data_IF_827698479616
#
_entry.id   IF_827698479616
#
_cell.length_a   1.000
_cell.length_b   1.000
_cell.length_c   1.000
_cell.angle_alpha   90.00
_cell.angle_beta   90.00
_cell.angle_gamma   90.00
#
_symmetry.space_group_name_H-M   'P 1'
#
loop_
_entity.id
_entity.type
_entity.pdbx_description
1 polymer ?
#
# COMPACT_ATOMS: atom_id res chain seq x y z
N UNK A 1 24.40 -11.81 31.18
CA UNK A 1 23.59 -10.64 31.93
C UNK A 1 22.84 -10.28 30.11
N UNK A 2 21.44 -11.17 29.88
CA UNK A 2 20.16 -11.56 30.53
C UNK A 2 19.46 -10.59 31.53
N UNK A 3 19.32 -9.83 29.56
CA UNK A 3 17.75 -8.85 30.36
C UNK A 3 17.53 -8.84 28.69
N UNK A 4 16.43 -9.17 28.11
CA UNK A 4 15.57 -8.59 26.86
C UNK A 4 14.63 -10.00 26.36
N UNK A 5 13.66 -10.72 26.77
CA UNK A 5 12.52 -11.47 26.76
C UNK A 5 11.42 -11.29 27.52
N UNK A 6 11.00 -10.16 27.80
CA UNK A 6 9.90 -9.99 28.44
C UNK A 6 8.48 -9.19 28.41
N UNK A 7 8.36 -8.91 26.61
CA UNK A 7 7.62 -8.09 26.09
C UNK A 7 6.99 -8.89 25.23
N UNK A 8 7.46 -10.09 24.37
CA UNK A 8 6.73 -10.65 23.70
C UNK A 8 5.82 -11.83 24.02
N UNK A 9 5.80 -12.06 25.59
CA UNK A 9 4.77 -13.02 25.46
C UNK A 9 3.50 -12.45 26.47
N UNK A 10 3.10 -10.79 26.67
CA UNK A 10 1.95 -9.94 27.24
C UNK A 10 0.98 -10.04 26.49
N UNK A 11 1.18 -10.16 24.69
CA UNK A 11 0.46 -10.29 24.02
C UNK A 11 -0.36 -11.08 23.64
N UNK A 12 -0.07 -12.66 23.67
CA UNK A 12 -0.67 -14.02 23.62
C UNK A 12 -1.57 -14.21 24.84
N UNK A 13 -0.91 -13.88 26.01
CA UNK A 13 -2.17 -14.31 27.09
C UNK A 13 -3.25 -13.55 26.97
N UNK A 14 -3.20 -11.55 26.65
CA UNK A 14 -4.63 -11.44 26.40
C UNK A 14 -6.10 -12.22 25.58
N UNK A 15 -5.58 -12.91 24.57
CA UNK A 15 -6.30 -13.93 23.65
C UNK A 15 -7.10 -15.19 23.80
N UNK A 16 -5.95 -15.80 25.28
CA UNK A 16 -6.55 -16.98 25.54
C UNK A 16 -6.97 -17.07 27.17
N UNK A 17 -7.78 -15.92 27.49
CA UNK A 17 -8.53 -15.94 28.79
C UNK A 17 -10.11 -15.62 28.51
N UNK A 18 -10.34 -15.86 27.23
CA UNK A 18 -12.15 -15.49 26.82
C UNK A 18 -12.64 -16.69 26.91
N UNK A 19 -12.24 -18.04 26.87
CA UNK A 19 -12.45 -19.08 27.39
C UNK A 19 -12.20 -20.30 28.44
N UNK A 20 -12.42 -19.63 29.63
CA UNK A 20 -12.71 -20.91 30.67
C UNK A 20 -14.72 -20.07 31.52
N UNK A 21 -15.22 -21.03 30.74
CA UNK A 21 -16.56 -21.21 31.87
C UNK A 21 -16.26 -21.42 33.29
N UNK A 22 -16.21 -20.84 34.02
CA UNK A 22 -16.29 -21.03 35.64
C UNK A 22 -17.62 -21.32 35.77
N UNK A 23 -18.17 -22.14 36.30
CA UNK A 23 -19.75 -22.37 36.70
C UNK A 23 -19.29 -21.64 38.35
N UNK A 24 -20.05 -20.67 38.75
CA UNK A 24 -20.58 -20.09 39.65
C UNK A 24 -21.28 -18.94 40.20
N UNK A 25 -22.22 -18.74 40.16
CA UNK A 25 -22.83 -17.36 40.38
C UNK A 25 -22.23 -16.69 41.77
N UNK A 26 -22.07 -15.12 41.30
CA UNK A 26 -22.80 -14.10 41.69
C UNK A 26 -22.36 -13.08 41.44
N UNK A 27 -22.96 -12.13 40.78
CA UNK A 27 -22.98 -10.53 40.94
C UNK A 27 -21.45 -9.52 40.10
N UNK A 28 -21.72 -9.07 39.07
CA UNK A 28 -20.96 -7.83 38.85
C UNK A 28 -21.31 -7.45 36.95
N UNK A 29 -21.84 -6.55 37.30
CA UNK A 29 -21.97 -5.58 35.92
C UNK A 29 -21.58 -6.04 34.97
N UNK A 30 -22.45 -6.61 33.74
CA UNK A 30 -22.76 -7.31 32.69
C UNK A 30 -22.85 -5.54 31.94
N UNK A 31 -21.33 -5.50 31.49
CA UNK A 31 -21.06 -4.74 30.11
C UNK A 31 -21.26 -5.05 29.24
N UNK A 32 -22.84 -4.52 29.06
CA UNK A 32 -23.37 -5.82 27.48
C UNK A 32 -22.57 -5.13 26.25
N UNK A 33 -22.13 -6.52 25.64
CA UNK A 33 -21.34 -6.79 24.54
C UNK A 33 -21.70 -5.06 23.54
N UNK A 34 -20.70 -4.10 22.56
CA UNK A 34 -20.97 -3.10 22.12
C UNK A 34 -21.36 -3.99 20.72
N UNK A 35 -22.76 -3.32 20.45
CA UNK A 35 -23.67 -4.20 19.23
C UNK A 35 -23.09 -4.24 17.91
N UNK A 36 -22.27 -5.24 17.41
CA UNK A 36 -21.70 -5.41 16.70
C UNK A 36 -22.71 -4.55 15.28
N UNK A 37 -22.27 -3.75 14.86
CA UNK A 37 -23.21 -2.51 13.82
C UNK A 37 -22.76 -3.42 12.65
N UNK A 38 -23.78 -4.11 12.18
CA UNK A 38 -24.02 -5.40 11.03
C UNK A 38 -24.91 -4.33 9.67
N UNK A 39 -23.78 -4.54 8.84
CA UNK A 39 -24.52 -3.38 7.73
C UNK A 39 -25.13 -4.54 6.45
N UNK A 40 -26.20 -4.01 6.07
CA UNK A 40 -27.17 -4.80 5.11
C UNK A 40 -26.60 -3.89 3.83
N UNK A 41 -26.01 -5.00 2.95
CA UNK A 41 -26.11 -4.82 1.82
C UNK A 41 -27.42 -3.89 1.05
N UNK A 42 -28.81 -4.54 1.36
CA UNK A 42 -30.35 -3.93 0.85
C UNK A 42 -30.14 -2.42 1.36
N UNK A 43 -29.87 -2.03 2.07
CA UNK A 43 -30.13 -0.50 2.36
C UNK A 43 -28.55 -0.63 2.50
N UNK A 44 -29.06 0.11 1.21
CA UNK A 44 -27.77 1.25 0.48
C UNK A 44 -27.54 2.46 0.71
N UNK A 45 -28.87 3.44 1.46
CA UNK A 45 -28.68 4.90 2.30
C UNK A 45 -26.99 4.60 3.36
N UNK A 46 -27.55 3.33 4.35
CA UNK A 46 -26.97 3.26 5.46
C UNK A 46 -25.45 2.93 4.83
N UNK A 47 -25.34 1.69 3.56
CA UNK A 47 -24.53 1.63 3.58
C UNK A 47 -23.20 2.80 3.02
N UNK A 48 -23.74 3.36 2.17
CA UNK A 48 -22.87 4.95 1.75
C UNK A 48 -22.75 5.86 3.24
N UNK A 49 -23.13 5.98 4.21
CA UNK A 49 -22.45 6.50 5.43
C UNK A 49 -21.58 5.56 6.36
N UNK A 50 -21.40 4.42 6.50
CA UNK A 50 -20.49 3.56 6.54
C UNK A 50 -19.42 2.89 6.22
N UNK A 51 -19.14 3.39 4.54
CA UNK A 51 -18.00 2.51 4.15
C UNK A 51 -16.72 4.33 3.94
N UNK A 52 -15.86 3.79 3.18
CA UNK A 52 -14.89 5.01 3.33
C UNK A 52 -13.95 5.09 1.70
N UNK A 53 -14.08 6.06 1.08
CA UNK A 53 -13.79 5.99 -0.12
C UNK A 53 -12.52 6.92 0.07
N UNK A 54 -11.45 6.40 -0.45
CA UNK A 54 -10.07 6.80 -0.40
C UNK A 54 -9.78 7.73 -1.32
N UNK A 55 -9.77 9.14 -0.88
CA UNK A 55 -10.20 10.67 -1.30
C UNK A 55 -11.27 11.35 -1.33
N UNK A 56 -12.30 10.04 -0.76
CA UNK A 56 -13.89 10.64 -1.24
C UNK A 56 -13.94 11.46 0.08
N UNK A 57 -14.86 12.77 -1.07
CA UNK A 57 -15.45 13.56 0.37
C UNK A 57 -17.21 13.11 0.02
N UNK A 58 -17.86 12.69 1.06
CA UNK A 58 -19.65 12.77 1.01
C UNK A 58 -19.88 13.68 0.21
N UNK A 59 -21.35 13.59 -0.22
CA UNK A 59 -21.96 14.33 -1.01
C UNK A 59 -23.55 13.55 -1.11
N UNK A 60 -24.28 14.07 -0.48
CA UNK A 60 -25.61 14.05 -0.84
C UNK A 60 -26.27 14.27 -2.19
N UNK A 61 -27.00 13.63 -2.78
CA UNK A 61 -27.40 13.26 -4.36
C UNK A 61 -26.30 12.48 -5.07
N UNK A 62 -27.05 12.57 -6.69
CA UNK A 62 -26.09 11.74 -7.86
C UNK A 62 -25.04 12.49 -8.26
N UNK A 63 -24.12 11.87 -8.81
CA UNK A 63 -23.35 11.94 -9.51
C UNK A 63 -23.44 12.91 -10.45
N UNK A 64 -21.97 14.33 -10.66
CA UNK A 64 -22.69 14.98 -12.19
C UNK A 64 -23.00 14.28 -13.46
N UNK A 65 -23.74 14.99 -14.17
CA UNK A 65 -24.15 14.43 -15.55
C UNK A 65 -22.61 14.56 -16.35
N UNK A 66 -22.80 13.67 -17.31
CA UNK A 66 -21.82 13.69 -18.22
C UNK A 66 -22.03 14.82 -18.99
N UNK A 67 -20.83 15.39 -19.30
CA UNK A 67 -20.59 16.36 -19.92
C UNK A 67 -20.24 16.51 -21.52
N UNK A 68 -21.24 17.13 -22.77
CA UNK A 68 -21.00 16.68 -23.64
C UNK A 68 -20.43 18.16 -24.60
N UNK A 69 -18.88 18.17 -24.56
CA UNK A 69 -17.91 18.88 -25.30
C UNK A 69 -16.79 17.93 -25.48
N UNK A 70 -16.19 18.19 -26.76
CA UNK A 70 -15.14 17.66 -27.10
C UNK A 70 -13.92 17.86 -26.36
N UNK A 71 -13.16 16.68 -26.15
CA UNK A 71 -12.07 16.50 -25.67
C UNK A 71 -12.44 15.83 -24.04
N UNK A 72 -13.64 15.92 -23.80
CA UNK A 72 -14.37 15.39 -22.17
C UNK A 72 -13.18 13.60 -22.35
N UNK A 73 -12.91 13.57 -21.05
CA UNK A 73 -12.89 12.26 -20.83
C UNK A 73 -13.68 10.93 -21.23
N UNK A 74 -13.57 9.92 -21.88
CA UNK A 74 -14.53 9.00 -22.10
C UNK A 74 -13.78 7.21 -21.09
N UNK A 75 -14.55 7.02 -20.53
CA UNK A 75 -14.69 5.87 -19.60
C UNK A 75 -14.59 4.48 -20.57
N UNK A 76 -13.98 3.55 -20.75
CA UNK A 76 -13.91 2.26 -21.06
C UNK A 76 -14.83 1.39 -19.81
N UNK A 77 -16.24 0.98 -20.30
CA UNK A 77 -17.07 0.05 -19.52
C UNK A 77 -16.57 -1.13 -19.10
N UNK A 78 -16.17 -1.06 -17.58
CA UNK A 78 -15.95 -2.35 -17.37
C UNK A 78 -17.03 -3.82 -17.43
N UNK A 79 -16.81 -4.29 -17.74
CA UNK A 79 -18.44 -5.27 -17.74
C UNK A 79 -18.17 -6.51 -16.38
N UNK A 80 -16.87 -6.75 -16.07
CA UNK A 80 -16.12 -7.67 -15.44
C UNK A 80 -16.75 -7.20 -14.06
N UNK A 81 -16.60 -8.27 -13.63
CA UNK A 81 -17.22 -8.44 -11.94
C UNK A 81 -15.73 -8.07 -11.09
N UNK A 82 -16.06 -7.19 -10.08
CA UNK A 82 -15.23 -6.95 -9.45
C UNK A 82 -15.21 -7.64 -8.19
N UNK A 83 -14.38 -8.48 -7.84
CA UNK A 83 -14.26 -9.05 -6.58
C UNK A 83 -13.73 -8.17 -4.82
N UNK A 84 -14.61 -7.52 -4.19
CA UNK A 84 -14.12 -7.36 -2.81
C UNK A 84 -12.72 -8.00 -2.53
N UNK A 85 -11.75 -7.36 -2.05
CA UNK A 85 -10.61 -7.78 -0.85
C UNK A 85 -11.42 -8.05 -0.11
N UNK A 86 -11.93 -9.62 0.22
CA UNK A 86 -11.87 -9.99 1.30
C UNK A 86 -12.86 -9.35 2.14
N UNK A 87 -14.25 -8.92 1.81
CA UNK A 87 -14.96 -8.22 2.13
C UNK A 87 -14.69 -7.20 2.59
N UNK A 88 -13.45 -6.21 2.14
CA UNK A 88 -13.27 -5.30 3.08
C UNK A 88 -12.82 -4.18 2.08
N UNK A 89 -12.85 -4.21 0.88
CA UNK A 89 -11.56 -3.41 0.02
C UNK A 89 -12.71 -3.37 -1.52
N UNK A 90 -12.83 -3.01 -1.85
CA UNK A 90 -13.44 -2.59 -3.53
C UNK A 90 -12.19 -1.74 -3.95
N UNK A 91 -11.60 -2.50 -5.33
CA UNK A 91 -10.38 -1.50 -5.95
C UNK A 91 -11.40 -1.44 -7.03
N UNK A 92 -11.91 -0.32 -7.68
CA UNK A 92 -12.07 0.10 -9.36
C UNK A 92 -10.18 0.39 -9.81
N UNK A 93 -10.16 -0.22 -11.36
CA UNK A 93 -8.89 0.47 -12.17
C UNK A 93 -9.78 0.92 -13.19
N UNK A 94 -10.08 2.23 -13.49
CA UNK A 94 -10.53 2.55 -14.58
C UNK A 94 -9.71 2.65 -15.54
N UNK A 95 -10.61 2.23 -16.84
CA UNK A 95 -10.04 2.80 -18.07
C UNK A 95 -10.75 3.87 -18.69
N UNK A 96 -9.72 4.17 -19.47
CA UNK A 96 -10.09 5.64 -21.01
C UNK A 96 -9.86 5.05 -22.32
N UNK A 97 -10.58 5.62 -22.72
CA UNK A 97 -10.29 5.16 -24.27
C UNK A 97 -10.36 6.59 -25.05
N UNK A 98 -10.23 8.37 -24.46
CA UNK A 98 -9.25 8.54 -24.81
C UNK A 98 -10.07 10.19 -23.40
N UNK A 99 -9.09 11.19 -23.67
CA UNK A 99 -8.97 12.40 -22.56
C UNK A 99 -7.99 13.50 -23.40
N UNK A 100 -8.44 14.19 -23.56
CA UNK A 100 -7.28 15.52 -23.79
C UNK A 100 -6.67 16.36 -22.32
N UNK A 101 -7.52 16.78 -21.62
CA UNK A 101 -7.17 17.07 -20.36
C UNK A 101 -6.92 16.09 -19.35
N UNK A 102 -5.77 16.61 -17.90
CA UNK A 102 -5.72 16.28 -17.22
C UNK A 102 -6.69 15.41 -16.18
N UNK A 103 -7.03 14.48 -15.75
CA UNK A 103 -7.94 13.89 -15.27
C UNK A 103 -7.58 13.91 -13.55
N UNK A 104 -8.97 14.37 -12.64
CA UNK A 104 -7.95 15.28 -11.41
C UNK A 104 -8.77 14.44 -10.92
N UNK A 105 -10.26 13.13 -11.26
CA UNK A 105 -10.61 12.56 -10.00
C UNK A 105 -11.78 12.13 -10.76
N UNK A 106 -12.62 11.06 -9.34
CA UNK A 106 -13.70 10.39 -9.97
C UNK A 106 -14.75 11.19 -9.33
N UNK A 107 -15.99 10.89 -9.39
CA UNK A 107 -17.17 10.52 -8.88
C UNK A 107 -17.40 8.93 -8.54
N UNK A 108 -18.09 8.82 -7.53
CA UNK A 108 -18.63 7.74 -7.21
C UNK A 108 -19.59 7.44 -6.25
N UNK A 109 -20.43 6.46 -6.76
CA UNK A 109 -22.15 6.51 -6.16
C UNK A 109 -22.14 4.63 -5.99
N UNK A 110 -22.83 4.15 -4.93
CA UNK A 110 -23.22 2.95 -4.67
C UNK A 110 -24.71 3.41 -4.98
N UNK A 111 -24.92 2.28 -6.22
CA UNK A 111 -26.32 2.65 -6.69
C UNK A 111 -27.34 2.46 -5.88
N UNK A 112 -28.36 2.92 -6.16
CA UNK A 112 -29.52 3.42 -4.50
C UNK A 112 -29.04 3.88 -3.18
N UNK A 113 -28.02 4.71 -3.39
CA UNK A 113 -27.61 5.39 -1.76
C UNK A 113 -28.37 6.67 -1.81
N UNK A 114 -28.32 7.65 -2.46
CA UNK A 114 -28.70 9.03 -2.85
C UNK A 114 -27.44 9.46 -2.68
N UNK A 115 -26.35 8.98 -2.74
CA UNK A 115 -25.45 10.21 -2.14
C UNK A 115 -23.84 9.55 -3.17
N UNK A 116 -22.98 10.49 -3.52
CA UNK A 116 -22.36 10.21 -4.12
C UNK A 116 -20.76 10.52 -3.40
N UNK A 117 -19.39 9.76 -3.69
CA UNK A 117 -18.18 10.52 -3.31
C UNK A 117 -17.41 11.45 -4.08
N UNK A 118 -17.04 12.31 -4.09
CA UNK A 118 -15.85 12.91 -4.90
C UNK A 118 -14.60 12.81 -4.83
N UNK A 119 -14.04 12.06 -5.07
CA UNK A 119 -12.53 11.46 -5.34
C UNK A 119 -11.95 12.46 -6.20
N UNK A 120 -10.71 13.03 -5.28
CA UNK A 120 -9.59 14.63 -5.74
C UNK A 120 -8.35 14.22 -5.23
N UNK A 121 -7.71 13.46 -6.49
CA UNK A 121 -6.11 13.37 -6.33
C UNK A 121 -5.56 14.50 -6.71
N UNK A 122 -6.29 15.79 -6.96
CA UNK A 122 -5.09 17.09 -7.35
C UNK A 122 -4.99 17.84 -5.89
N UNK A 123 -5.57 17.88 -5.03
CA UNK A 123 -5.44 18.24 -3.71
C UNK A 123 -3.96 17.71 -3.14
N UNK A 124 -3.24 18.24 -3.12
CA UNK A 124 -1.80 17.71 -2.44
C UNK A 124 -1.56 17.42 -1.03
N UNK A 125 -2.37 16.10 -0.61
CA UNK A 125 -2.11 15.46 0.11
C UNK A 125 -0.77 14.45 0.04
N UNK A 126 0.28 14.57 -0.54
CA UNK A 126 0.96 14.19 -0.15
C UNK A 126 1.53 12.55 -1.22
N UNK A 127 0.57 12.46 -2.40
CA UNK A 127 0.32 11.68 -3.26
C UNK A 127 1.17 11.58 -4.05
N UNK A 128 2.59 11.64 -4.63
CA UNK A 128 2.91 11.29 -5.70
C UNK A 128 2.61 9.53 -5.71
N UNK A 129 2.89 8.71 -7.31
CA UNK A 129 3.21 7.48 -7.46
C UNK A 129 4.48 6.96 -6.56
N UNK A 130 5.12 7.64 -6.14
CA UNK A 130 6.01 7.15 -4.76
C UNK A 130 5.13 7.63 -3.70
N UNK A 131 5.19 6.07 -3.05
CA UNK A 131 5.19 6.58 -0.91
C UNK A 131 6.45 7.91 -0.83
N UNK A 132 6.02 8.26 -0.26
CA UNK A 132 6.85 9.61 0.53
C UNK A 132 8.00 8.62 1.15
N UNK A 133 8.81 8.68 0.36
CA UNK A 133 10.18 7.64 0.81
C UNK A 133 10.88 6.78 -0.30
N UNK A 134 11.42 5.78 0.14
CA UNK A 134 13.09 5.26 -0.86
C UNK A 134 12.40 4.76 -2.14
N UNK A 135 12.87 4.65 -3.42
CA UNK A 135 12.43 4.01 -4.15
C UNK A 135 11.87 2.29 -4.11
N UNK A 136 11.26 1.96 -3.55
CA UNK A 136 10.84 0.82 -3.81
C UNK A 136 10.62 0.19 -4.98
N UNK A 137 11.28 -1.20 -5.16
CA UNK A 137 10.89 -2.47 -6.47
C UNK A 137 9.65 -2.43 -7.07
N UNK A 138 8.78 -2.29 -5.84
CA UNK A 138 7.64 -2.56 -5.68
C UNK A 138 6.36 -1.02 -6.03
N UNK A 139 7.39 -0.21 -5.72
CA UNK A 139 6.81 1.39 -5.69
C UNK A 139 6.47 1.62 -7.04
N UNK A 140 5.31 2.62 -7.55
CA UNK A 140 4.98 2.71 -8.60
C UNK A 140 5.32 4.12 -9.03
N UNK A 141 5.47 4.42 -10.66
CA UNK A 141 5.83 5.87 -10.95
C UNK A 141 4.87 6.15 -12.03
N UNK A 142 4.67 7.60 -12.38
CA UNK A 142 3.61 8.07 -13.40
C UNK A 142 2.32 9.22 -12.82
N UNK A 143 1.90 9.80 -13.29
CA UNK A 143 0.68 10.47 -13.12
C UNK A 143 -0.92 9.79 -13.02
N UNK A 144 -1.84 10.94 -12.65
CA UNK A 144 -3.10 10.31 -12.00
C UNK A 144 -4.18 9.80 -12.81
N UNK A 145 -3.84 9.68 -14.11
CA UNK A 145 -5.12 8.83 -15.18
C UNK A 145 -5.03 7.59 -14.71
N UNK A 146 -4.08 6.99 -13.65
CA UNK A 146 -4.47 5.04 -13.79
C UNK A 146 -4.80 5.08 -12.02
N UNK A 147 -4.86 5.98 -11.66
CA UNK A 147 -5.38 5.96 -9.84
C UNK A 147 -6.84 5.12 -9.69
N UNK A 148 -6.86 4.23 -9.03
CA UNK A 148 -7.45 3.57 -8.55
C UNK A 148 -8.63 4.00 -7.54
N UNK A 149 -9.47 4.15 -7.45
CA UNK A 149 -10.65 4.26 -6.83
C UNK A 149 -11.26 3.30 -6.15
N UNK A 150 -10.87 3.37 -4.70
CA UNK A 150 -10.70 2.44 -3.46
C UNK A 150 -11.66 2.57 -2.20
N UNK A 151 -12.57 1.75 -2.05
CA UNK A 151 -13.58 1.85 -0.75
C UNK A 151 -13.22 0.80 0.22
N UNK A 152 -13.35 1.22 0.81
CA UNK A 152 -13.15 0.19 2.25
C UNK A 152 -14.56 0.32 2.93
N UNK A 153 -15.07 -0.92 2.78
CA UNK A 153 -16.23 -1.78 3.23
C UNK A 153 -16.61 -2.03 5.32
N UNK A 154 -17.25 -1.80 5.77
CA UNK A 154 -17.70 -1.88 7.19
C UNK A 154 -17.24 -3.42 7.14
N UNK A 155 -16.82 -3.86 8.73
CA UNK A 155 -16.50 -5.35 9.12
C UNK A 155 -17.47 -6.23 8.78
N UNK A 156 -18.38 -5.80 8.96
CA UNK A 156 -19.65 -6.90 9.19
C UNK A 156 -20.58 -6.54 8.01
N UNK A 157 -20.39 -7.14 7.09
CA UNK A 157 -21.75 -6.65 5.28
C UNK A 157 -22.64 -8.20 5.65
N UNK A 158 -23.25 -7.81 5.68
CA UNK A 158 -24.59 -8.80 4.78
C UNK A 158 -25.12 -8.86 3.46
N UNK A 159 -24.64 -9.49 2.76
CA UNK A 159 -24.78 -10.08 1.08
C UNK A 159 -23.58 -9.81 0.36
N UNK A 160 -23.46 -10.26 -0.82
CA UNK A 160 -23.08 -10.82 -2.29
C UNK A 160 -22.63 -10.20 -2.78
N UNK A 161 -23.88 -8.81 -3.52
CA UNK A 161 -23.39 -8.27 -4.98
C UNK A 161 -23.68 -6.83 -4.51
N UNK A 162 -23.09 -5.64 -4.63
CA UNK A 162 -23.04 -4.67 -4.56
C UNK A 162 -22.86 -4.03 -6.23
N UNK A 163 -23.59 -2.86 -6.61
CA UNK A 163 -23.34 -2.50 -7.87
C UNK A 163 -23.04 -0.72 -7.58
N UNK A 164 -22.35 0.12 -8.05
CA UNK A 164 -21.39 1.11 -8.45
C UNK A 164 -21.59 1.76 -9.32
N UNK A 165 -21.71 3.02 -9.38
CA UNK A 165 -21.42 3.54 -10.74
C UNK A 165 -20.49 5.16 -10.47
N UNK A 166 -19.40 5.49 -11.19
CA UNK A 166 -18.76 6.18 -11.19
C UNK A 166 -18.24 6.62 -12.66
N UNK A 167 -17.20 7.90 -12.69
CA UNK A 167 -17.60 8.94 -13.91
C UNK A 167 -15.96 9.66 -13.34
N UNK A 168 -15.30 9.70 -14.39
CA UNK A 168 -14.17 10.75 -13.78
C UNK A 168 -14.14 12.46 -14.43
N UNK A 169 -13.56 12.99 -14.03
CA UNK A 169 -13.77 14.61 -13.72
C UNK A 169 -12.29 15.15 -14.52
N UNK A 170 -12.17 16.06 -15.44
CA UNK A 170 -10.54 16.50 -16.00
C UNK A 170 -10.63 17.94 -15.37
N UNK A 171 -9.71 18.37 -15.94
CA UNK A 171 -8.97 19.64 -15.04
C UNK A 171 -9.91 21.12 -15.26
N UNK A 172 -10.66 20.73 -16.15
CA UNK A 172 -11.60 21.87 -17.45
C UNK A 172 -13.12 22.11 -16.13
N UNK A 173 -13.01 20.95 -15.63
CA UNK A 173 -14.27 20.06 -14.71
C UNK A 173 -15.07 19.27 -16.10
N UNK A 174 -14.88 18.73 -16.80
CA UNK A 174 -16.00 17.70 -17.93
C UNK A 174 -15.65 16.60 -17.61
N UNK A 175 -16.73 16.27 -17.35
CA UNK A 175 -17.12 14.65 -16.90
C UNK A 175 -17.83 13.67 -17.59
N UNK A 176 -16.85 12.85 -17.37
CA UNK A 176 -17.28 11.53 -18.46
C UNK A 176 -18.59 11.10 -18.58
N UNK A 177 -18.56 9.70 -19.43
CA UNK A 177 -19.51 8.85 -19.53
C UNK A 177 -19.71 8.11 -18.22
N UNK A 178 -21.09 7.52 -17.56
CA UNK A 178 -20.83 6.64 -16.52
C UNK A 178 -20.73 6.04 -16.40
N UNK A 179 -20.08 4.69 -15.69
CA UNK A 179 -19.63 3.53 -15.72
C UNK A 179 -20.25 2.64 -15.23
N UNK A 180 -21.10 1.40 -14.93
CA UNK A 180 -21.39 0.65 -13.71
C UNK A 180 -20.80 -0.47 -13.78
N UNK A 181 -20.21 -0.67 -12.68
CA UNK A 181 -19.39 -1.84 -12.21
C UNK A 181 -20.53 -2.74 -11.14
N UNK A 182 -20.67 -4.35 -11.62
CA UNK A 182 -21.23 -4.96 -10.44
C UNK A 182 -19.77 -5.46 -9.27
N UNK A 183 -20.07 -5.30 -8.27
CA UNK A 183 -18.82 -5.56 -7.13
C UNK A 183 -19.50 -7.14 -6.54
N UNK A 184 -19.15 -8.35 -6.46
CA UNK A 184 -18.70 -9.00 -5.88
C UNK A 184 -17.94 -9.63 -4.62
N UNK A 185 -18.61 -8.78 -3.21
CA UNK A 185 -18.49 -9.87 -1.58
C UNK A 185 -17.68 -10.88 -1.67
N UNK A 186 -17.06 -11.28 -1.58
CA UNK A 186 -16.96 -12.71 -1.11
C UNK A 186 -16.83 -12.48 0.33
N UNK A 187 -17.58 -13.85 0.90
CA UNK A 187 -16.80 -14.02 2.30
C UNK A 187 -15.80 -14.13 2.45
N UNK A 188 -15.22 -13.97 3.69
CA UNK A 188 -13.84 -14.24 4.72
C UNK A 188 -13.17 -15.96 3.55
N UNK A 189 -14.25 -16.82 3.62
CA UNK A 189 -13.85 -18.16 3.65
C UNK A 189 -13.59 -19.18 2.47
N UNK A 190 -13.40 -18.91 0.99
CA UNK A 190 -13.08 -19.54 0.07
C UNK A 190 -11.51 -19.34 -0.23
N UNK A 191 -10.61 -19.54 0.58
CA UNK A 191 -8.87 -20.06 0.63
C UNK A 191 -8.70 -21.13 0.28
N UNK A 192 -9.07 -22.05 -0.67
CA UNK A 192 -8.36 -23.07 -1.17
C UNK A 192 -6.88 -22.60 -2.51
N UNK A 193 -7.21 -21.99 -3.23
CA UNK A 193 -6.52 -21.58 -4.31
C UNK A 193 -5.61 -21.13 -4.16
N UNK A 194 -5.06 -20.31 -2.89
CA UNK A 194 -4.06 -19.75 -2.22
C UNK A 194 -2.88 -19.56 -0.58
N UNK A 195 -3.36 -20.78 -0.34
CA UNK A 195 -2.73 -20.80 1.02
C UNK A 195 -1.33 -20.89 1.06
N UNK A 196 -0.32 -21.63 -0.14
CA UNK A 196 0.61 -21.52 -0.16
C UNK A 196 1.63 -20.10 -0.25
N UNK A 197 0.51 -19.18 -0.75
CA UNK A 197 0.74 -17.20 -0.76
C UNK A 197 0.76 -17.21 0.87
N UNK A 198 0.09 -17.31 1.82
CA UNK A 198 -0.06 -17.03 3.12
C UNK A 198 1.24 -17.64 3.83
N UNK A 199 1.52 -16.38 4.73
CA UNK A 199 2.93 -16.56 5.56
C UNK A 199 3.36 -15.34 5.26
N UNK A 200 4.64 -15.31 6.18
CA UNK A 200 6.01 -14.55 6.03
C UNK A 200 7.12 -14.75 5.26
N UNK A 201 7.17 -13.61 4.10
CA UNK A 201 8.16 -13.51 3.40
C UNK A 201 9.10 -12.61 3.25
N UNK A 202 10.51 -12.31 2.97
CA UNK A 202 11.27 -12.06 2.72
C UNK A 202 12.03 -11.64 1.32
N UNK A 203 12.15 -10.12 1.10
CA UNK A 203 12.54 -10.07 -0.08
C UNK A 203 13.80 -10.85 -0.05
N UNK A 204 14.19 -11.50 -1.17
CA UNK A 204 15.66 -11.98 -1.21
C UNK A 204 16.44 -11.62 -2.24
N UNK A 205 16.01 -11.44 -3.57
CA UNK A 205 17.06 -10.66 -4.42
C UNK A 205 16.18 -9.74 -5.74
N UNK A 206 16.57 -8.93 -6.17
CA UNK A 206 15.67 -8.40 -7.35
C UNK A 206 16.46 -8.40 -8.53
N UNK A 207 15.96 -8.40 -9.72
CA UNK A 207 16.74 -7.85 -11.31
C UNK A 207 17.21 -6.19 -11.23
N UNK A 208 18.40 -6.11 -11.92
CA UNK A 208 19.14 -5.05 -12.09
C UNK A 208 18.35 -4.26 -13.92
N UNK A 209 18.65 -3.06 -14.08
CA UNK A 209 17.66 -2.80 -15.33
C UNK A 209 18.66 -3.33 -16.47
N UNK A 210 19.27 -4.44 -16.43
CA UNK A 210 19.33 -5.54 -17.45
C UNK A 210 19.03 -6.32 -17.46
N UNK A 211 18.09 -6.52 -16.20
CA UNK A 211 17.90 -8.19 -16.02
C UNK A 211 18.33 -9.12 -15.12
N UNK A 212 19.43 -8.68 -14.69
CA UNK A 212 20.49 -9.61 -13.92
C UNK A 212 20.13 -9.48 -12.54
N UNK A 213 19.78 -10.61 -11.90
CA UNK A 213 19.54 -11.11 -10.41
C UNK A 213 20.65 -10.56 -9.75
N UNK A 214 20.40 -9.42 -8.34
CA UNK A 214 21.14 -9.09 -7.49
C UNK A 214 20.66 -9.23 -6.23
N UNK A 215 21.38 -9.69 -5.10
CA UNK A 215 20.44 -9.38 -3.81
C UNK A 215 20.70 -8.30 -2.85
N UNK A 216 19.29 -8.16 -2.88
CA UNK A 216 18.47 -7.12 -1.94
C UNK A 216 19.14 -5.97 -1.11
N UNK A 217 20.08 -6.75 -0.38
CA UNK A 217 20.76 -6.35 1.23
C UNK A 217 22.11 -5.76 1.15
N UNK A 218 22.83 -5.78 -1.02
CA UNK A 218 23.44 -5.29 -1.16
C UNK A 218 24.11 -3.84 -0.72
N UNK A 219 24.64 -3.34 0.44
CA UNK A 219 25.02 -1.62 0.55
C UNK A 219 25.49 -0.97 -0.43
N UNK A 220 24.98 -0.25 -0.53
CA UNK A 220 25.68 1.47 -1.55
C UNK A 220 26.61 1.75 -0.96
N UNK A 221 27.48 2.04 -1.79
CA UNK A 221 28.64 2.83 -1.35
C UNK A 221 28.72 4.19 -2.40
N UNK A 222 28.76 5.46 -1.66
CA UNK A 222 28.93 6.72 -2.56
C UNK A 222 30.42 7.34 -1.86
N UNK A 223 31.19 7.04 -3.17
CA UNK A 223 32.81 8.40 -3.08
C UNK A 223 31.95 9.86 -3.03
N UNK A 224 33.25 10.42 -1.93
CA UNK A 224 33.44 12.13 -2.37
C UNK A 224 35.12 11.34 -2.10
N UNK A 225 35.76 13.44 -2.38
CA UNK A 225 37.07 13.55 -2.10
C UNK A 225 36.95 14.91 -0.92
N UNK A 226 38.07 13.97 0.23
CA UNK A 226 38.33 15.09 1.26
C UNK A 226 39.93 15.49 1.27
N UNK A 227 39.85 16.60 1.92
CA UNK A 227 41.47 16.65 2.31
C UNK A 227 41.17 17.21 3.75
N UNK A 228 42.76 17.55 4.27
CA UNK A 228 43.26 17.52 5.80
C UNK A 228 44.12 18.79 6.00
N UNK A 229 42.90 20.38 6.64
CA UNK A 229 43.73 21.58 6.71
C UNK A 229 43.57 21.43 8.18
N UNK A 230 44.70 21.98 9.14
CA UNK A 230 44.95 22.00 10.00
C UNK A 230 44.11 20.83 10.66
N UNK A 231 44.78 19.33 10.79
CA UNK A 231 44.52 18.67 11.07
C UNK A 231 42.85 17.98 11.13
N UNK A 232 42.20 18.79 10.41
CA UNK A 232 40.36 18.63 10.55
C UNK A 232 40.21 17.84 8.92
N UNK A 233 39.44 17.14 9.15
CA UNK A 233 38.62 16.53 7.65
C UNK A 233 37.88 17.56 7.25
N UNK A 234 38.12 17.81 6.10
CA UNK A 234 37.00 19.21 4.94
C UNK A 234 36.35 18.23 3.81
N UNK A 235 35.41 18.40 2.84
CA UNK A 235 35.04 17.73 1.52
C UNK A 235 35.99 18.80 1.10
N UNK A 236 36.65 18.23 -0.12
CA UNK A 236 37.97 19.07 -1.28
C UNK A 236 37.05 19.52 -2.06
N UNK A 237 36.51 20.77 -2.05
CA UNK A 237 35.69 21.14 -3.25
C UNK A 237 36.98 21.64 -4.28
N UNK A 238 38.20 22.23 -4.35
CA UNK A 238 39.32 22.69 -5.43
C UNK A 238 40.13 21.77 -5.43
N UNK A 239 40.25 22.02 -7.01
CA UNK A 239 42.37 20.73 -7.48
C UNK A 239 43.19 21.62 -7.01
N UNK A 240 43.33 22.35 -6.12
CA UNK A 240 44.56 23.06 -6.09
C UNK A 240 45.27 22.90 -4.49
N UNK A 241 44.65 21.76 -3.48
CA UNK A 241 44.54 21.24 -2.55
C UNK A 241 44.83 19.71 -3.08
N UNK A 242 45.55 19.25 -1.48
CA UNK A 242 46.13 17.58 -1.84
C UNK A 242 44.57 16.92 -1.25
N UNK A 243 43.67 16.76 -2.03
CA UNK A 243 42.54 15.02 -2.06
C UNK A 243 42.91 14.11 -1.84
N UNK A 244 42.29 13.54 -1.20
CA UNK A 244 41.90 12.09 -1.41
C UNK A 244 40.94 11.36 -1.44
N UNK A 245 40.11 10.15 -2.04
CA UNK A 245 38.95 10.04 -2.32
C UNK A 245 38.90 8.66 -1.07
N UNK A 246 37.48 8.77 -0.97
CA UNK A 246 37.27 8.01 0.49
C UNK A 246 35.55 7.75 0.57
N UNK A 247 35.34 7.13 1.30
CA UNK A 247 33.44 6.26 1.30
C UNK A 247 32.82 7.39 1.86
N UNK A 248 31.83 8.25 1.68
CA UNK A 248 31.20 9.39 2.27
C UNK A 248 30.01 9.15 2.88
N UNK A 249 29.22 8.15 2.17
CA UNK A 249 28.42 6.87 2.99
C UNK A 249 28.18 5.79 2.00
N UNK A 250 27.47 5.25 3.29
CA UNK A 250 27.17 3.82 2.89
C UNK A 250 25.40 3.99 3.57
N UNK A 251 24.69 2.88 1.90
CA UNK A 251 23.18 2.94 2.56
C UNK A 251 22.65 1.42 2.12
N UNK A 252 22.13 0.83 2.92
CA UNK A 252 21.94 -0.30 2.43
C UNK A 252 20.43 -1.10 3.40
N UNK A 253 19.75 -1.57 2.22
CA UNK A 253 18.64 -2.01 3.38
C UNK A 253 19.11 -3.15 3.93
N UNK A 254 18.48 -3.13 5.47
CA UNK A 254 18.46 -4.19 6.63
C UNK A 254 17.32 -5.05 6.71
N UNK A 255 16.34 -4.87 6.13
CA UNK A 255 14.91 -5.95 6.52
C UNK A 255 13.94 -5.14 5.17
N UNK A 256 13.14 -6.50 4.83
CA UNK A 256 12.09 -5.66 3.93
C UNK A 256 11.33 -7.55 4.19
N UNK A 257 10.53 -7.58 5.31
CA UNK A 257 9.24 -8.97 5.13
C UNK A 257 8.27 -8.11 4.83
N UNK A 258 7.09 -8.86 4.22
CA UNK A 258 5.95 -9.26 3.93
C UNK A 258 5.08 -10.21 4.75
N UNK A 259 3.72 -10.14 5.04
CA UNK A 259 3.10 -10.93 5.43
C UNK A 259 1.94 -10.74 5.00
N UNK A 260 1.11 -11.87 4.24
CA UNK A 260 -0.37 -12.13 3.67
C UNK A 260 -1.02 -13.26 4.37
N UNK A 261 -2.00 -12.52 5.74
CA UNK A 261 -2.76 -13.75 6.43
C UNK A 261 -3.90 -14.27 5.48
N UNK A 262 -4.09 -15.54 6.34
CA UNK A 262 -5.94 -16.31 5.47
C UNK A 262 -6.97 -15.56 5.59
N UNK A 263 -6.86 -14.42 6.29
CA UNK A 263 -7.80 -13.29 6.52
C UNK A 263 -7.66 -12.26 5.64
N UNK A 264 -6.65 -12.33 4.53
CA UNK A 264 -6.22 -11.83 3.64
C UNK A 264 -5.91 -10.23 4.06
N UNK A 265 -5.16 -10.07 5.06
CA UNK A 265 -4.75 -9.32 5.86
C UNK A 265 -3.14 -8.96 5.53
N UNK A 266 -2.78 -7.75 5.23
CA UNK A 266 -1.34 -7.70 4.62
C UNK A 266 -0.79 -7.03 5.93
N UNK A 267 0.49 -7.09 5.82
CA UNK A 267 1.81 -6.03 6.29
C UNK A 267 2.91 -6.12 5.64
N UNK A 268 3.58 -5.01 5.24
CA UNK A 268 4.90 -4.43 4.88
C UNK A 268 6.14 -3.82 6.02
N UNK A 269 7.15 -4.96 6.38
CA UNK A 269 8.39 -4.31 7.45
C UNK A 269 9.50 -3.40 6.65
N UNK A 270 9.72 -2.81 6.41
CA UNK A 270 11.08 -2.13 5.36
C UNK A 270 12.12 -1.80 6.64
N UNK A 271 12.87 -1.64 6.54
CA UNK A 271 14.39 -1.04 7.55
C UNK A 271 15.49 -0.84 6.03
N UNK A 272 16.04 0.51 6.41
CA UNK A 272 17.22 0.88 5.91
C UNK A 272 18.26 1.47 6.60
N UNK A 273 19.18 1.31 6.36
CA UNK A 273 20.25 2.43 7.18
C UNK A 273 21.11 3.09 6.10
N UNK A 274 21.44 4.32 6.91
CA UNK A 274 22.53 5.36 6.11
C UNK A 274 23.69 6.01 7.13
N UNK A 275 24.62 5.33 6.66
CA UNK A 275 25.92 5.72 7.10
C UNK A 275 26.59 6.99 6.81
N UNK A 276 27.09 8.01 7.44
CA UNK A 276 27.29 9.38 6.95
C UNK A 276 28.83 9.65 7.39
N UNK A 277 29.96 9.60 6.75
CA UNK A 277 30.57 10.52 7.27
C UNK A 277 30.62 11.65 8.15
N UNK A 278 31.21 11.80 9.30
CA UNK A 278 30.72 12.78 10.49
C UNK A 278 31.94 13.42 10.61
N UNK A 279 32.12 14.62 9.81
CA UNK A 279 33.70 15.57 9.83
C UNK A 279 34.32 15.89 10.86
N UNK A 280 32.90 16.70 11.87
CA UNK A 280 33.29 17.15 13.53
C UNK A 280 34.08 15.76 14.28
N UNK A 281 34.05 14.83 13.82
CA UNK A 281 34.38 13.44 14.70
C UNK A 281 35.45 12.70 13.98
N UNK A 282 35.63 12.99 12.38
CA UNK A 282 36.48 12.42 11.68
C UNK A 282 37.99 12.59 11.51
N UNK A 283 39.32 12.59 11.64
CA UNK A 283 40.32 12.87 11.61
C UNK A 283 40.84 12.16 10.30
N UNK A 284 41.99 12.81 9.99
CA UNK A 284 42.56 12.87 8.59
C UNK A 284 43.12 11.72 8.38
N UNK A 285 43.25 10.69 9.24
CA UNK A 285 43.68 9.50 9.07
C UNK A 285 42.33 8.26 9.30
N UNK A 286 41.83 9.09 10.17
CA UNK A 286 40.01 8.16 10.27
C UNK A 286 39.12 8.81 10.14
N UNK A 287 38.14 8.26 9.23
CA UNK A 287 36.70 8.40 9.08
C UNK A 287 35.92 7.66 10.08
N UNK A 288 34.92 8.76 10.53
CA UNK A 288 33.72 8.33 11.40
C UNK A 288 32.88 8.67 11.15
N UNK A 289 32.15 7.53 11.20
CA UNK A 289 30.75 7.32 10.62
C UNK A 289 29.77 7.56 11.64
N UNK A 290 28.83 8.72 11.74
CA UNK A 290 27.13 8.52 11.97
C UNK A 290 26.29 7.72 11.00
N UNK A 291 25.35 6.41 11.92
CA UNK A 291 24.65 5.77 11.73
C UNK A 291 23.00 6.20 11.63
N UNK A 292 22.12 6.52 11.10
CA UNK A 292 20.77 6.45 10.74
C UNK A 292 19.74 5.47 10.52
N UNK A 293 19.34 4.68 11.22
CA UNK A 293 18.12 3.69 10.55
C UNK A 293 16.94 4.10 10.43
N UNK A 294 15.92 4.04 9.06
CA UNK A 294 14.83 3.96 9.00
C UNK A 294 14.21 2.73 9.01
N UNK A 295 12.75 3.00 9.73
CA UNK A 295 12.20 1.42 9.66
C UNK A 295 10.24 2.44 9.41
N UNK A 296 9.76 1.62 8.09
CA UNK A 296 8.65 1.72 7.84
C UNK A 296 7.83 0.75 8.25
N UNK A 297 6.51 0.50 8.97
CA UNK A 297 5.44 -0.34 9.04
C UNK A 297 4.39 -0.45 7.90
N UNK A 298 4.03 -0.87 6.85
CA UNK A 298 2.77 -0.51 6.41
C UNK A 298 1.63 -1.90 6.75
N UNK A 299 0.18 -1.60 6.83
CA UNK A 299 -0.50 -2.63 6.73
C UNK A 299 -2.24 -2.09 6.01
N UNK A 300 -2.37 -3.23 5.57
CA UNK A 300 -3.64 -3.18 5.05
C UNK A 300 -4.05 -4.87 4.44
N UNK A 301 -5.00 -4.81 3.13
CA UNK A 301 -5.81 -5.87 2.73
C UNK A 301 -4.29 -6.87 1.32
N UNK A 302 -5.10 -7.82 0.87
CA UNK A 302 -4.56 -8.32 -0.71
C UNK A 302 -5.93 -9.38 -0.88
N UNK A 303 -5.39 -9.40 -2.29
CA UNK A 303 -6.24 -10.23 -3.29
C UNK A 303 -4.90 -10.97 -4.24
N UNK A 304 -5.96 -12.44 -4.48
CA UNK A 304 -5.22 -12.74 -5.39
C UNK A 304 -6.30 -13.14 -6.50
N UNK A 305 -6.08 -12.70 -7.88
CA UNK A 305 -6.91 -13.47 -8.70
C UNK A 305 -5.67 -14.84 -9.66
N UNK A 306 -6.31 -15.97 -9.33
CA UNK A 306 -5.51 -17.41 -9.75
C UNK A 306 -5.49 -17.66 -11.67
N UNK A 307 -6.71 -16.76 -11.95
CA UNK A 307 -6.95 -17.06 -13.40
C UNK A 307 -5.59 -15.86 -14.25
N UNK A 308 -5.50 -14.48 -13.96
CA UNK A 308 -5.04 -13.51 -14.38
C UNK A 308 -2.81 -13.82 -13.52
N UNK A 309 -3.25 -14.52 -12.71
CA UNK A 309 -2.08 -14.69 -11.33
C UNK A 309 -1.74 -12.56 -11.02
N UNK A 310 -2.49 -12.05 -10.60
CA UNK A 310 -2.44 -10.96 -10.23
C UNK A 310 -2.90 -10.81 -8.73
N UNK A 311 -1.77 -10.31 -7.75
CA UNK A 311 -2.08 -9.89 -6.35
C UNK A 311 -2.18 -8.64 -6.09
N UNK A 312 -3.62 -7.95 -6.09
CA UNK A 312 -3.45 -6.53 -5.63
C UNK A 312 -3.59 -6.74 -3.68
N UNK A 313 -2.70 -5.12 -3.88
CA UNK A 313 -2.52 -5.03 -2.28
C UNK A 313 -3.24 -3.54 -2.27
N UNK A 314 -3.90 -3.59 -0.59
CA UNK A 314 -3.60 -1.74 -0.48
C UNK A 314 -3.55 -1.70 0.72
N UNK A 315 -2.95 -0.95 1.06
CA UNK A 315 -2.53 -0.34 2.13
C UNK A 315 -3.14 1.06 2.48
N UNK A 316 -3.77 0.68 3.69
CA UNK A 316 -4.73 1.71 4.48
C UNK A 316 -4.12 2.45 5.79
N UNK A 317 -3.10 1.67 6.56
CA UNK A 317 -2.56 1.72 7.83
C UNK A 317 -3.36 1.08 8.53
N UNK A 318 -4.51 0.72 8.43
CA UNK A 318 -5.58 0.24 9.65
C UNK A 318 -6.65 1.46 9.51
N UNK A 319 -6.76 3.10 8.47
CA UNK A 319 -7.44 3.78 8.03
C UNK A 319 -7.26 4.43 9.31
N UNK A 320 -5.97 4.61 9.84
CA UNK A 320 -5.98 5.64 11.04
C UNK A 320 -4.95 7.21 10.18
N UNK A 321 -4.57 6.53 8.94
CA UNK A 321 -3.93 7.95 8.59
C UNK A 321 -4.34 8.16 6.75
N UNK A 322 -5.35 9.24 6.72
CA UNK A 322 -5.94 8.88 5.35
C UNK A 322 -4.69 9.88 4.48
N UNK A 323 -3.28 9.81 4.66
CA UNK A 323 -2.18 9.88 3.71
C UNK A 323 -1.43 8.96 3.38
N UNK A 324 -1.61 7.46 3.86
CA UNK A 324 -1.36 6.30 3.22
C UNK A 324 -2.12 5.64 2.50
N UNK A 325 -3.60 5.88 2.32
CA UNK A 325 -4.34 4.95 1.16
C UNK A 325 -4.03 5.01 0.43
N UNK A 326 -3.25 3.88 -0.98
CA UNK A 326 -3.01 3.45 -2.14
C UNK A 326 -3.47 1.66 -1.96
N UNK A 327 -3.24 1.55 -3.84
CA UNK A 327 -3.18 0.49 -3.92
C UNK A 327 -1.83 0.11 -4.85
N UNK A 328 -1.36 -1.28 -5.18
CA UNK A 328 -0.49 -1.61 -6.29
C UNK A 328 -0.63 -3.09 -6.26
N UNK A 329 -0.50 -3.73 -8.01
CA UNK A 329 -0.61 -4.71 -8.01
C UNK A 329 0.27 -5.11 -8.66
N UNK A 330 0.83 -6.83 -8.29
CA UNK A 330 1.56 -7.58 -8.59
C UNK A 330 1.66 -8.79 -9.70
N UNK A 331 2.20 -8.99 -10.65
CA UNK A 331 2.02 -10.56 -11.05
C UNK A 331 2.91 -11.27 -10.93
N UNK A 332 2.61 -12.54 -10.28
CA UNK A 332 3.42 -13.90 -10.08
C UNK A 332 3.40 -14.29 -11.13
N UNK A 333 4.88 -14.50 -11.32
CA UNK A 333 5.61 -15.04 -12.41
C UNK A 333 5.67 -16.32 -12.34
N UNK A 334 6.14 -16.73 -10.94
CA UNK A 334 6.32 -18.49 -10.58
C UNK A 334 6.31 -17.96 -9.17
N UNK A 335 5.34 -19.21 -8.90
CA UNK A 335 5.05 -19.59 -7.25
C UNK A 335 5.40 -21.09 -6.76
N UNK A 336 6.02 -21.10 -5.62
CA UNK A 336 6.24 -22.36 -5.31
C UNK A 336 5.86 -21.97 -3.27
N UNK A 337 5.41 -23.61 -2.63
CA UNK A 337 5.54 -23.22 -1.12
C UNK A 337 6.59 -22.43 -0.23
N UNK A 338 7.92 -22.33 -1.09
CA UNK A 338 9.18 -21.57 -0.63
C UNK A 338 9.51 -20.24 -1.09
N UNK A 339 9.35 -19.84 -2.52
CA UNK A 339 9.50 -18.98 -3.51
C UNK A 339 8.58 -18.51 -4.19
N UNK A 340 8.39 -17.18 -4.61
CA UNK A 340 7.93 -16.42 -5.41
C UNK A 340 8.60 -15.64 -6.39
N UNK A 341 8.23 -15.45 -7.25
CA UNK A 341 9.39 -14.71 -8.35
C UNK A 341 7.52 -13.46 -8.97
N UNK A 342 7.94 -12.03 -8.44
CA UNK A 342 7.23 -11.08 -9.02
C UNK A 342 6.99 -10.21 -9.40
N UNK A 343 6.54 -9.37 -10.74
CA UNK A 343 6.99 -7.86 -10.98
C UNK A 343 5.95 -7.06 -10.83
N UNK A 344 5.50 -5.72 -10.64
CA UNK A 344 4.97 -4.29 -10.66
C UNK A 344 3.92 -5.03 -11.85
N UNK A 345 2.44 -5.05 -12.48
CA UNK A 345 2.20 -4.59 -13.23
C UNK A 345 2.48 -3.33 -14.21
N UNK A 346 2.46 -1.92 -13.07
CA UNK A 346 2.87 -1.23 -13.83
C UNK A 346 4.25 -0.54 -13.93
N UNK A 347 4.83 -1.30 -13.51
CA UNK A 347 6.77 -1.17 -13.52
C UNK A 347 7.80 -2.51 -13.72
N UNK A 348 7.31 -2.89 -14.73
CA UNK A 348 8.01 -4.31 -15.12
C UNK A 348 9.23 -4.43 -15.39
N UNK A 349 10.42 -3.08 -14.96
CA UNK A 349 11.80 -3.00 -15.37
C UNK A 349 12.24 -3.62 -13.86
N UNK A 350 11.64 -4.35 -13.22
CA UNK A 350 12.33 -4.98 -12.00
C UNK A 350 11.59 -6.67 -11.61
N UNK A 351 11.89 -7.47 -11.32
CA UNK A 351 11.32 -8.43 -10.93
C UNK A 351 12.04 -8.57 -9.52
N UNK A 352 11.24 -9.17 -8.67
CA UNK A 352 11.78 -9.03 -7.02
C UNK A 352 11.33 -11.23 -6.55
N UNK A 353 12.05 -11.16 -6.16
CA UNK A 353 12.23 -12.86 -5.45
C UNK A 353 11.92 -12.35 -4.03
N UNK A 354 10.88 -13.60 -3.88
CA UNK A 354 10.24 -13.67 -1.73
C UNK A 354 10.66 -14.80 -1.88
N UNK A 355 11.05 -15.11 -0.45
CA UNK A 355 11.43 -16.27 0.31
C UNK A 355 10.54 -16.50 1.45
N UNK A 356 10.56 -17.16 1.49
CA UNK A 356 9.36 -18.05 2.77
C UNK A 356 10.35 -17.92 4.30
N UNK A 357 10.17 -17.10 5.03
CA UNK A 357 10.65 -17.31 6.77
C UNK A 357 10.47 -18.14 7.44
#
# INVERSE_FOLDING_TARGET
>A
MKKLLLIGALSCAVAFHACKKSDNNTGGDDEQPEKIDTVHLGDRTMLATKVKVAFGIYSKGSIPAATDVSGTPTLVEDKNLVNAISGRYIVINPNFDYYESTVKGYYVSINGSGAYFKVDYSSNRGFYREATGFPSSLGRQGDYVDSSIIIKLPAYIVGDTLSLTYAAYDSLGHVSNHVKSLVRIHSQNSIADYQDFVGSWKVNRKTDVNGKWQNYYIPDTSRTSFTCEGGKLKYCINSGIECFEDIAAITGVTKYDMMFTDQNEFSELFSATASRVVLDNSTCDKLTYGTQTQTKLEKGGWSFNPETKILTIVVDNNGLEYANFYSYSVKILEMTPQMITIVNTANTTYQVELVKK
#
